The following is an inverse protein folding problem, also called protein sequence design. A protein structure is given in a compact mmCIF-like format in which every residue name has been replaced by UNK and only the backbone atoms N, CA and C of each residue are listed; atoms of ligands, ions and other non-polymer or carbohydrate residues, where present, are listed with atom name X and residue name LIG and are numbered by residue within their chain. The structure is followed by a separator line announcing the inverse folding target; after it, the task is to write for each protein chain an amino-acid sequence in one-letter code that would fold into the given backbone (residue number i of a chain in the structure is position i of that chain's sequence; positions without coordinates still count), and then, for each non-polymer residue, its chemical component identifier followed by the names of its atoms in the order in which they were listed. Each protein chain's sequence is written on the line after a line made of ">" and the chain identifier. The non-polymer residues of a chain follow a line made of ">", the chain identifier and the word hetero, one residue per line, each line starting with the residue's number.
data_IF_583193822003
#
_entry.id   IF_583193822003
#
_cell.length_a   1.000
_cell.length_b   1.000
_cell.length_c   1.000
_cell.angle_alpha   90.00
_cell.angle_beta   90.00
_cell.angle_gamma   90.00
#
_symmetry.space_group_name_H-M   'P 1'
#
loop_
_entity.id
_entity.type
_entity.pdbx_description
1 polymer ?
#
# COMPACT_ATOMS: atom_id res chain seq x y z
N UNK A 1 -9.13 22.46 -10.86
CA UNK A 1 -8.46 20.61 -10.67
C UNK A 1 -6.80 21.29 -10.05
N UNK A 2 -6.90 20.56 -8.81
CA UNK A 2 -5.42 21.30 -7.84
C UNK A 2 -4.13 21.52 -9.18
N UNK A 3 -3.57 22.38 -8.66
CA UNK A 3 -2.25 22.26 -9.26
C UNK A 3 -1.16 21.96 -8.69
N UNK A 4 0.06 21.68 -9.83
CA UNK A 4 1.02 20.69 -9.86
C UNK A 4 1.82 20.86 -8.06
N UNK A 5 2.20 22.28 -7.41
CA UNK A 5 2.64 22.16 -6.15
C UNK A 5 1.64 22.06 -5.07
N UNK A 6 0.29 21.70 -5.31
CA UNK A 6 -0.79 21.37 -3.89
C UNK A 6 -0.34 19.69 -4.78
N UNK A 7 -0.38 19.20 -5.59
CA UNK A 7 -0.21 17.95 -5.76
C UNK A 7 1.20 17.53 -5.29
N UNK A 8 2.41 18.24 -5.25
CA UNK A 8 3.64 17.87 -4.53
C UNK A 8 3.62 18.10 -3.36
N UNK A 9 2.74 18.85 -2.67
CA UNK A 9 2.72 19.06 -1.54
C UNK A 9 1.59 18.03 -0.96
N UNK A 10 0.88 17.34 -1.09
CA UNK A 10 0.08 16.55 -0.49
C UNK A 10 0.93 14.86 -0.87
N UNK A 11 1.40 14.99 -1.86
CA UNK A 11 2.17 13.67 -2.03
C UNK A 11 3.22 13.53 -0.81
N UNK A 12 4.18 14.72 -0.61
CA UNK A 12 4.81 14.48 0.45
C UNK A 12 4.59 14.51 1.65
N UNK A 13 3.58 15.03 1.77
CA UNK A 13 2.76 14.56 3.46
C UNK A 13 2.01 13.54 3.61
N UNK A 14 1.67 12.92 2.56
CA UNK A 14 0.78 11.45 2.25
C UNK A 14 1.99 10.01 2.41
N UNK A 15 3.41 10.63 2.10
CA UNK A 15 4.49 9.32 2.10
C UNK A 15 4.56 8.40 3.39
N UNK A 16 4.64 9.57 4.88
CA UNK A 16 5.46 8.93 5.89
C UNK A 16 4.22 8.21 6.35
N UNK A 17 2.72 7.78 6.03
CA UNK A 17 1.87 7.24 6.29
C UNK A 17 1.52 6.28 5.37
N UNK A 18 1.83 6.37 3.93
CA UNK A 18 1.57 4.95 2.99
C UNK A 18 2.76 4.17 2.80
N UNK A 19 3.75 4.35 3.50
CA UNK A 19 5.12 3.94 2.60
C UNK A 19 5.62 2.62 3.41
N UNK A 20 5.47 1.10 3.43
CA UNK A 20 5.88 0.37 3.96
C UNK A 20 5.08 -0.39 4.91
N UNK A 21 3.43 0.11 4.11
CA UNK A 21 2.56 -0.23 4.77
C UNK A 21 1.51 -1.11 3.76
N UNK A 22 0.76 -2.40 4.32
CA UNK A 22 -0.20 -3.03 3.26
C UNK A 22 -1.61 -2.83 3.48
N UNK A 23 -1.66 -2.11 1.93
CA UNK A 23 -3.58 -2.48 1.89
C UNK A 23 -4.51 -3.48 2.45
N UNK A 24 -4.93 -3.39 3.09
CA UNK A 24 -5.88 -4.19 4.14
C UNK A 24 -7.00 -4.59 2.90
N UNK A 25 -8.33 -3.65 2.52
CA UNK A 25 -9.13 -3.72 1.84
C UNK A 25 -9.68 -2.37 0.58
N UNK A 26 -9.47 -2.94 -0.49
CA UNK A 26 -9.97 -1.86 -1.79
C UNK A 26 -11.19 -2.30 -1.96
N UNK A 27 -11.97 -0.87 -1.80
CA UNK A 27 -13.39 -0.26 -2.21
C UNK A 27 -14.11 0.82 -2.72
N UNK A 28 -13.80 0.75 -4.13
CA UNK A 28 -14.05 1.58 -5.22
C UNK A 28 -15.85 2.46 -5.17
N UNK A 29 -15.60 3.15 -4.09
CA UNK A 29 -17.31 3.74 -3.70
C UNK A 29 -17.91 5.22 -5.32
N UNK A 30 -16.44 5.40 -6.04
CA UNK A 30 -17.49 6.39 -6.89
C UNK A 30 -17.38 5.74 -8.26
N UNK A 31 -18.67 5.88 -8.82
CA UNK A 31 -19.06 5.87 -10.40
C UNK A 31 -18.66 6.67 -11.06
N UNK A 32 -18.57 7.61 -10.53
CA UNK A 32 -17.89 9.07 -11.53
C UNK A 32 -16.52 9.33 -12.25
N UNK A 33 -15.81 8.46 -11.65
CA UNK A 33 -14.71 8.41 -12.65
C UNK A 33 -14.66 8.71 -13.90
N UNK A 34 -13.46 9.75 -14.36
CA UNK A 34 -13.28 9.99 -16.19
C UNK A 34 -12.73 8.29 -16.44
N UNK A 35 -11.80 7.63 -15.94
CA UNK A 35 -11.45 6.03 -15.56
C UNK A 35 -11.85 5.50 -14.77
N UNK A 36 -13.00 4.49 -15.37
CA UNK A 36 -13.31 3.54 -13.79
C UNK A 36 -12.11 2.57 -13.80
N UNK A 37 -12.34 1.80 -12.26
CA UNK A 37 -11.09 1.43 -11.93
C UNK A 37 -11.13 -0.15 -12.49
N UNK A 38 -10.54 -1.56 -13.08
CA UNK A 38 -10.53 -2.49 -13.45
C UNK A 38 -11.35 -3.01 -12.38
N UNK A 39 -12.14 -4.37 -12.76
CA UNK A 39 -12.88 -5.09 -11.59
C UNK A 39 -11.63 -6.00 -10.99
N UNK A 40 -10.57 -5.90 -11.43
CA UNK A 40 -9.44 -6.78 -10.54
C UNK A 40 -8.95 -6.06 -9.97
N UNK A 41 -9.17 -4.47 -9.61
CA UNK A 41 -7.71 -3.57 -8.62
C UNK A 41 -8.45 -4.02 -7.82
N UNK A 42 -9.01 -4.83 -6.93
CA UNK A 42 -8.69 -4.91 -5.46
C UNK A 42 -8.14 -6.01 -5.58
N UNK A 43 -8.04 -7.06 -6.35
CA UNK A 43 -6.93 -7.95 -6.08
C UNK A 43 -5.65 -7.87 -6.57
N UNK A 44 -5.17 -7.03 -7.49
CA UNK A 44 -4.31 -6.66 -7.60
C UNK A 44 -3.01 -5.22 -6.51
N UNK A 45 -4.07 -4.86 -5.74
CA UNK A 45 -3.30 -3.79 -5.21
C UNK A 45 -3.60 -4.36 -3.32
N UNK A 46 -4.46 -5.09 -3.35
CA UNK A 46 -4.84 -5.74 -1.91
C UNK A 46 -3.28 -6.26 -1.50
N UNK A 47 -2.56 -6.17 0.16
CA UNK A 47 -1.62 -6.68 0.43
C UNK A 47 -0.44 -5.79 -0.09
N UNK A 48 -1.08 -4.29 -0.56
CA UNK A 48 0.71 -3.76 -1.74
C UNK A 48 0.08 -2.17 -1.35
N UNK A 49 1.44 -1.76 -0.55
CA UNK A 49 0.96 0.08 -0.36
C UNK A 49 2.77 0.29 -0.29
N UNK A 50 2.80 1.00 -1.17
CA UNK A 50 4.35 2.20 -0.96
C UNK A 50 5.37 1.49 -1.65
N UNK A 51 5.77 1.78 -2.24
CA UNK A 51 7.05 0.64 -2.96
C UNK A 51 8.48 1.21 -2.68
N UNK A 52 8.86 0.32 -0.85
CA UNK A 52 10.33 0.53 -1.03
C UNK A 52 10.74 -0.26 -1.35
N UNK A 53 11.55 -0.34 -2.79
CA UNK A 53 12.69 -0.91 -3.04
C UNK A 53 13.59 -1.78 -2.32
N UNK A 54 13.21 -2.90 -1.85
CA UNK A 54 13.85 -4.56 -1.95
C UNK A 54 13.32 -5.48 -0.97
N UNK A 55 12.57 -5.87 -1.97
CA UNK A 55 11.91 -7.47 -0.80
C UNK A 55 10.84 -7.89 -1.82
N UNK A 56 11.22 -9.01 -2.41
CA UNK A 56 10.03 -10.32 -2.79
C UNK A 56 9.21 -10.72 -1.71
N UNK A 57 8.70 -11.49 -1.34
CA UNK A 57 8.37 -12.38 -0.54
C UNK A 57 9.76 -12.33 0.13
N UNK A 58 10.16 -11.11 0.87
CA UNK A 58 11.17 -11.94 1.81
C UNK A 58 10.82 -13.08 2.53
N UNK A 59 11.10 -13.88 2.72
CA UNK A 59 11.26 -14.97 4.08
C UNK A 59 11.78 -14.39 5.14
N UNK A 60 10.53 -14.16 5.92
CA UNK A 60 10.75 -13.97 7.29
C UNK A 60 12.22 -15.14 7.75
N UNK A 61 13.29 -14.44 7.71
CA UNK A 61 14.26 -15.61 7.62
C UNK A 61 15.18 -14.05 8.56
N UNK A 62 14.94 -14.44 9.94
CA UNK A 62 15.35 -13.79 11.03
C UNK A 62 15.30 -14.93 12.05
N UNK A 63 15.93 -15.88 12.24
CA UNK A 63 16.42 -16.39 13.44
C UNK A 63 17.19 -15.19 14.59
N UNK A 64 16.32 -14.52 15.00
CA UNK A 64 16.29 -14.00 16.47
C UNK A 64 15.36 -13.79 17.39
N UNK A 65 15.16 -14.64 18.23
CA UNK A 65 15.00 -14.78 19.52
C UNK A 65 14.27 -13.49 20.46
N UNK A 66 12.97 -12.96 19.92
CA UNK A 66 12.99 -11.45 21.01
C UNK A 66 11.80 -11.43 20.86
N UNK A 67 10.63 -11.07 21.53
CA UNK A 67 9.28 -11.42 21.75
C UNK A 67 8.60 -9.62 20.97
N UNK A 68 8.46 -9.96 19.50
CA UNK A 68 8.13 -8.47 18.98
C UNK A 68 7.98 -8.95 17.51
N UNK A 69 8.10 -10.22 16.81
CA UNK A 69 7.74 -10.77 15.70
C UNK A 69 6.18 -10.51 15.28
N UNK A 70 6.25 -9.74 14.43
CA UNK A 70 4.55 -9.59 14.26
C UNK A 70 4.62 -11.17 13.05
N UNK A 71 3.80 -12.09 13.20
CA UNK A 71 3.55 -12.84 12.31
C UNK A 71 2.37 -12.18 11.64
N UNK A 72 2.52 -12.58 10.36
CA UNK A 72 2.10 -11.79 9.01
C UNK A 72 1.46 -13.64 8.55
N UNK A 73 0.80 -14.32 9.35
CA UNK A 73 0.19 -15.52 8.84
C UNK A 73 -1.56 -14.99 8.45
N UNK A 74 -1.71 -15.34 7.06
CA UNK A 74 -3.10 -15.04 6.71
C UNK A 74 -3.50 -16.26 6.13
N UNK A 75 -4.52 -17.32 6.95
CA UNK A 75 -5.27 -17.93 6.38
C UNK A 75 -6.38 -17.81 5.17
#
# INVERSE_FOLDING_TARGET
>A
MPELPEVEALAMALRPWLEGRCLRSFEPRRAGLRRPFPPEAAAIVVGRLGGGSNGGPSSCSSTSAGPGCCSCTWA
#
